data_IF_434498381173
#
_entry.id   IF_434498381173
#
_cell.length_a   1.000
_cell.length_b   1.000
_cell.length_c   1.000
_cell.angle_alpha   90.00
_cell.angle_beta   90.00
_cell.angle_gamma   90.00
#
_symmetry.space_group_name_H-M   'P 1'
#
loop_
_entity.id
_entity.type
_entity.pdbx_description
1 polymer ?
#
# COMPACT_ATOMS: atom_id res chain seq x y z
N UNK A 1 29.99 -46.44 -34.93
CA UNK A 1 29.66 -46.51 -33.77
C UNK A 1 30.00 -45.42 -32.75
N UNK A 2 31.03 -44.50 -33.68
CA UNK A 2 31.83 -43.42 -32.88
C UNK A 2 30.68 -42.18 -32.77
N UNK A 3 30.00 -41.90 -33.98
CA UNK A 3 29.21 -40.89 -33.84
C UNK A 3 27.41 -40.69 -32.70
N UNK A 4 27.40 -41.74 -32.88
CA UNK A 4 26.20 -42.18 -32.08
C UNK A 4 26.40 -41.67 -30.81
N UNK A 5 27.44 -42.20 -30.32
CA UNK A 5 27.95 -41.82 -28.56
C UNK A 5 28.35 -40.32 -28.86
N UNK A 6 28.95 -39.66 -29.39
CA UNK A 6 28.89 -37.97 -29.57
C UNK A 6 27.55 -37.65 -29.70
N UNK A 7 26.48 -37.78 -30.47
CA UNK A 7 24.90 -37.08 -30.15
C UNK A 7 24.43 -37.52 -28.58
N UNK A 8 24.46 -38.38 -28.51
CA UNK A 8 23.82 -38.83 -26.88
C UNK A 8 24.87 -37.83 -25.60
N UNK A 9 26.56 -37.72 -25.83
CA UNK A 9 26.98 -36.91 -24.56
C UNK A 9 26.88 -35.81 -25.18
N UNK A 10 26.09 -35.26 -26.55
CA UNK A 10 25.73 -33.74 -26.84
C UNK A 10 24.12 -34.07 -26.13
N UNK A 11 23.53 -34.80 -26.67
CA UNK A 11 22.28 -34.12 -25.65
C UNK A 11 22.31 -34.22 -24.17
N UNK A 12 22.77 -35.24 -23.60
CA UNK A 12 23.27 -35.41 -22.12
C UNK A 12 23.57 -33.87 -21.50
N UNK A 13 24.59 -32.88 -21.90
CA UNK A 13 25.27 -31.64 -21.84
C UNK A 13 24.40 -30.79 -21.74
N UNK A 14 22.91 -31.12 -22.48
CA UNK A 14 21.66 -29.82 -22.81
C UNK A 14 20.90 -29.95 -21.12
N UNK A 15 21.12 -30.96 -20.22
CA UNK A 15 20.51 -31.28 -18.83
C UNK A 15 21.40 -30.80 -17.77
N UNK A 16 22.78 -30.80 -18.39
CA UNK A 16 23.63 -29.93 -17.52
C UNK A 16 23.36 -28.31 -17.37
N UNK A 17 23.04 -28.35 -16.63
CA UNK A 17 23.10 -26.52 -16.18
C UNK A 17 24.14 -25.99 -16.01
N UNK A 18 23.81 -24.78 -16.53
CA UNK A 18 25.91 -24.36 -16.70
C UNK A 18 26.13 -23.77 -15.17
N UNK A 19 27.50 -24.06 -15.21
CA UNK A 19 28.13 -24.05 -13.73
C UNK A 19 27.95 -22.72 -12.82
N UNK A 20 27.48 -21.82 -13.50
CA UNK A 20 26.91 -20.48 -12.62
C UNK A 20 25.06 -20.48 -12.20
N UNK A 21 24.57 -21.24 -12.89
CA UNK A 21 22.95 -21.36 -12.32
C UNK A 21 23.02 -22.39 -11.58
N UNK A 22 24.16 -23.45 -10.84
CA UNK A 22 23.94 -24.33 -9.61
C UNK A 22 24.04 -23.62 -8.29
N UNK A 23 24.77 -22.50 -8.13
CA UNK A 23 24.97 -21.70 -6.57
C UNK A 23 25.19 -19.91 -7.09
N UNK A 24 24.81 -19.42 -6.50
CA UNK A 24 24.99 -17.97 -6.47
C UNK A 24 24.06 -17.03 -7.13
N UNK A 25 23.84 -15.83 -6.93
CA UNK A 25 22.61 -14.86 -7.60
C UNK A 25 21.74 -15.77 -8.97
N UNK A 26 22.76 -15.75 -9.78
CA UNK A 26 21.78 -16.49 -10.76
C UNK A 26 21.10 -17.84 -10.76
N UNK A 27 20.98 -18.23 -9.89
CA UNK A 27 20.44 -19.78 -9.12
C UNK A 27 19.05 -19.59 -8.34
N UNK A 28 19.19 -18.11 -7.70
CA UNK A 28 18.00 -17.71 -7.22
C UNK A 28 16.82 -17.89 -8.07
N UNK A 29 14.97 -17.44 -7.56
CA UNK A 29 14.13 -18.48 -8.52
C UNK A 29 13.74 -16.43 -8.58
N UNK A 30 13.86 -16.00 -8.23
CA UNK A 30 14.02 -14.43 -8.05
C UNK A 30 14.78 -13.48 -8.74
N UNK A 31 16.02 -14.41 -9.11
CA UNK A 31 17.20 -13.32 -10.06
C UNK A 31 16.35 -13.17 -11.43
N UNK A 32 16.58 -11.50 -11.56
CA UNK A 32 16.08 -11.35 -13.25
C UNK A 32 17.69 -10.85 -14.03
N UNK A 33 17.21 -10.57 -15.00
CA UNK A 33 18.66 -10.16 -16.08
C UNK A 33 18.66 -8.60 -16.26
N UNK A 34 19.52 -7.96 -16.44
CA UNK A 34 19.49 -6.33 -16.36
C UNK A 34 18.90 -5.92 -17.35
N UNK A 35 19.35 -6.30 -18.58
CA UNK A 35 19.12 -6.13 -19.61
C UNK A 35 17.49 -6.12 -20.26
N UNK A 36 16.87 -5.34 -19.95
CA UNK A 36 15.00 -5.51 -21.12
C UNK A 36 15.27 -5.64 -22.17
N UNK A 37 14.40 -6.13 -22.70
CA UNK A 37 14.08 -6.25 -24.53
C UNK A 37 13.55 -5.03 -24.95
N UNK A 38 14.40 -4.70 -25.94
CA UNK A 38 14.16 -3.48 -26.58
C UNK A 38 12.79 -3.39 -26.63
N UNK A 39 11.92 -4.30 -27.06
CA UNK A 39 10.41 -4.13 -27.22
C UNK A 39 9.47 -3.82 -26.01
N UNK A 40 10.11 -4.09 -24.96
CA UNK A 40 9.44 -4.25 -23.57
C UNK A 40 9.76 -2.56 -22.87
N UNK A 41 11.32 -2.37 -22.84
CA UNK A 41 11.76 -0.91 -22.28
C UNK A 41 11.34 0.11 -23.09
N UNK A 42 10.31 1.05 -23.13
CA UNK A 42 10.29 2.47 -23.78
C UNK A 42 9.93 1.93 -24.93
N UNK A 43 8.53 1.26 -25.07
CA UNK A 43 7.89 1.12 -26.23
C UNK A 43 7.36 2.76 -27.26
N UNK A 44 6.94 3.93 -26.58
CA UNK A 44 7.04 4.58 -27.03
C UNK A 44 7.97 6.06 -26.60
N UNK A 45 8.25 6.72 -27.33
CA UNK A 45 9.51 7.80 -27.16
C UNK A 45 8.50 8.94 -26.53
N UNK A 46 9.75 9.34 -25.90
CA UNK A 46 9.54 10.23 -24.69
C UNK A 46 8.49 11.86 -25.19
N UNK A 47 8.59 12.02 -26.64
CA UNK A 47 8.28 12.85 -27.12
C UNK A 47 7.16 12.49 -27.99
N UNK A 48 6.91 11.83 -28.31
CA UNK A 48 5.51 11.02 -28.80
C UNK A 48 4.84 10.37 -28.40
N UNK A 49 4.42 10.79 -26.20
CA UNK A 49 3.50 10.72 -25.80
C UNK A 49 2.34 10.84 -26.44
N UNK A 50 1.18 9.57 -27.06
CA UNK A 50 -0.18 9.41 -27.53
C UNK A 50 -1.43 10.37 -26.46
N UNK A 51 -0.89 10.85 -25.06
CA UNK A 51 -1.97 11.43 -24.28
C UNK A 51 -1.07 12.71 -23.83
N UNK A 52 -1.85 13.73 -24.24
CA UNK A 52 -1.73 15.40 -23.87
C UNK A 52 -1.60 15.05 -22.40
N UNK A 53 -1.02 15.35 -21.58
CA UNK A 53 -0.25 15.55 -20.13
C UNK A 53 -1.22 16.86 -19.78
N UNK A 54 -1.93 16.95 -18.98
CA UNK A 54 -2.45 17.99 -18.25
C UNK A 54 -1.85 18.58 -16.83
N UNK A 55 -0.71 18.60 -16.66
CA UNK A 55 -0.03 19.40 -15.10
C UNK A 55 -1.13 20.47 -14.69
N UNK A 56 -1.46 20.21 -13.45
CA UNK A 56 -2.03 21.20 -12.30
C UNK A 56 -1.20 22.07 -11.95
N UNK A 57 -1.79 23.09 -12.47
CA UNK A 57 -0.54 24.53 -11.70
C UNK A 57 -0.82 25.09 -10.47
N UNK A 58 -2.44 25.54 -9.94
CA UNK A 58 -3.09 25.86 -9.27
C UNK A 58 -4.29 25.11 -8.76
N UNK A 59 -4.36 25.28 -7.09
CA UNK A 59 -5.39 24.73 -6.99
C UNK A 59 -7.06 25.25 -7.38
N UNK A 60 -8.08 24.12 -7.13
CA UNK A 60 -9.06 24.73 -8.27
C UNK A 60 -9.62 26.04 -6.96
N UNK A 61 -9.86 25.88 -5.68
CA UNK A 61 -10.13 27.26 -5.22
C UNK A 61 -9.76 28.67 -5.40
N UNK A 62 -8.12 28.48 -5.43
CA UNK A 62 -7.26 29.68 -6.03
C UNK A 62 -7.62 29.93 -7.47
N UNK A 63 -8.24 29.36 -8.34
CA UNK A 63 -8.11 29.59 -9.81
C UNK A 63 -9.39 31.02 -10.04
N UNK A 64 -10.53 31.09 -9.53
CA UNK A 64 -11.27 32.22 -9.18
C UNK A 64 -11.34 32.94 -8.22
N UNK A 65 -10.99 32.65 -7.12
CA UNK A 65 -10.81 33.32 -6.02
C UNK A 65 -8.93 33.75 -5.72
N UNK A 66 -9.01 34.65 -6.61
CA UNK A 66 -7.71 35.08 -6.70
C UNK A 66 -7.09 36.10 -5.73
N UNK A 67 -7.69 36.51 -4.69
CA UNK A 67 -6.66 36.94 -3.19
C UNK A 67 -5.60 37.11 -2.93
N UNK A 68 -4.56 37.16 -2.97
CA UNK A 68 -3.47 37.80 -2.83
C UNK A 68 -2.93 37.38 -1.77
N UNK A 69 -3.09 38.60 -0.69
CA UNK A 69 -2.95 38.77 0.51
C UNK A 69 -3.06 37.78 1.39
N UNK A 70 -4.45 36.64 1.50
CA UNK A 70 -4.16 36.36 2.35
C UNK A 70 -3.44 34.58 2.23
N UNK A 71 -3.24 34.49 0.80
CA UNK A 71 -1.98 33.13 0.38
C UNK A 71 -0.65 33.77 0.61
N UNK A 72 -0.25 34.97 0.94
CA UNK A 72 1.45 35.51 0.95
C UNK A 72 1.74 34.90 1.67
N UNK A 73 2.53 33.92 1.91
CA UNK A 73 3.06 33.38 3.22
C UNK A 73 4.82 33.97 3.42
N UNK A 74 5.07 34.80 2.47
CA UNK A 74 6.34 35.26 2.42
C UNK A 74 6.50 36.58 3.28
N UNK A 75 4.94 37.63 3.43
CA UNK A 75 4.70 38.28 3.87
C UNK A 75 3.99 38.65 4.80
N UNK A 76 3.75 37.52 5.20
CA UNK A 76 2.43 37.17 6.60
C UNK A 76 3.49 36.24 7.61
N UNK A 77 4.26 36.65 7.59
CA UNK A 77 5.49 36.79 9.19
C UNK A 77 4.94 37.44 10.23
N UNK A 78 5.30 37.06 11.21
CA UNK A 78 5.48 37.69 12.20
C UNK A 78 5.87 39.40 12.51
N UNK A 79 5.94 40.31 12.90
CA UNK A 79 7.17 41.19 13.07
C UNK A 79 8.10 40.56 13.81
N UNK A 80 9.38 41.14 13.58
CA UNK A 80 10.52 40.64 14.57
C UNK A 80 10.13 41.40 16.16
N UNK A 81 9.91 40.71 16.93
CA UNK A 81 9.95 41.49 18.57
C UNK A 81 11.53 41.51 18.99
N UNK A 82 12.13 43.12 19.06
CA UNK A 82 13.18 43.12 20.03
C UNK A 82 13.03 43.54 21.64
N UNK A 83 13.50 42.48 22.40
CA UNK A 83 13.28 43.19 23.87
C UNK A 83 14.55 42.94 24.65
N UNK A 84 14.92 44.40 24.79
CA UNK A 84 16.47 44.53 26.03
C UNK A 84 16.57 44.13 27.78
N UNK A 85 17.23 43.26 27.71
CA UNK A 85 17.15 42.62 28.92
C UNK A 85 18.48 43.11 29.65
N UNK A 86 17.79 43.54 30.67
CA UNK A 86 19.20 44.33 31.45
C UNK A 86 19.40 43.29 32.89
N UNK A 87 20.42 43.55 33.58
CA UNK A 87 20.91 43.08 34.54
C UNK A 87 19.63 41.92 35.69
N UNK A 88 19.09 43.34 35.83
CA UNK A 88 17.92 42.99 37.14
C UNK A 88 16.89 42.23 36.65
N UNK A 89 16.55 42.17 35.17
CA UNK A 89 15.73 41.15 34.61
C UNK A 89 16.40 40.40 34.66
N UNK A 90 17.80 39.75 34.31
CA UNK A 90 18.15 38.77 34.00
C UNK A 90 17.84 37.72 35.77
N UNK A 91 18.80 38.32 36.95
CA UNK A 91 18.62 37.95 38.44
C UNK A 91 17.13 37.84 38.28
N UNK A 92 16.06 38.64 38.30
CA UNK A 92 14.72 38.19 38.34
C UNK A 92 14.40 37.07 37.86
N UNK A 93 14.91 36.36 36.55
CA UNK A 93 14.79 35.32 35.55
C UNK A 93 15.04 33.92 36.64
N UNK A 94 16.16 34.51 37.12
CA UNK A 94 16.94 33.20 37.77
C UNK A 94 16.73 33.22 39.22
N UNK A 95 16.17 33.64 39.81
CA UNK A 95 15.29 34.09 40.68
C UNK A 95 14.19 32.65 40.83
N UNK A 96 13.25 33.07 39.34
CA UNK A 96 12.53 32.48 39.51
C UNK A 96 12.01 31.07 38.98
N UNK A 97 13.47 30.79 37.72
CA UNK A 97 13.67 29.90 37.83
C UNK A 97 14.04 28.26 37.91
N UNK A 98 13.28 27.41 38.56
CA UNK A 98 13.54 25.92 39.14
C UNK A 98 13.52 25.37 37.45
N UNK A 99 14.40 24.08 38.14
CA UNK A 99 14.23 22.95 37.15
C UNK A 99 13.79 21.83 37.27
N UNK A 100 12.73 21.18 36.42
CA UNK A 100 12.35 19.87 37.05
C UNK A 100 12.74 19.09 35.81
N UNK A 101 12.40 17.73 35.66
CA UNK A 101 12.69 16.50 34.71
C UNK A 101 12.27 17.31 33.33
N UNK A 102 10.96 17.31 33.51
CA UNK A 102 10.70 17.87 31.87
C UNK A 102 11.22 19.36 31.00
N UNK A 103 11.64 20.25 31.86
CA UNK A 103 12.53 21.16 31.85
C UNK A 103 13.73 20.66 30.78
N UNK A 104 14.19 19.89 30.92
CA UNK A 104 15.59 19.36 29.99
C UNK A 104 14.76 18.80 28.83
N UNK A 105 15.99 19.17 27.23
CA UNK A 105 15.47 19.16 26.42
C UNK A 105 15.22 17.62 25.65
N UNK A 106 14.51 17.31 25.35
CA UNK A 106 14.48 15.53 25.28
C UNK A 106 15.42 15.22 24.19
N UNK A 107 16.15 13.83 24.64
CA UNK A 107 17.55 13.29 24.10
C UNK A 107 17.08 12.41 22.75
N UNK A 108 17.33 12.55 21.85
CA UNK A 108 17.53 12.21 20.54
C UNK A 108 17.70 10.49 20.37
N UNK A 109 17.14 9.73 20.99
CA UNK A 109 17.39 8.43 21.36
C UNK A 109 17.12 7.23 20.25
N UNK A 110 18.38 6.97 19.27
CA UNK A 110 18.42 6.11 18.46
C UNK A 110 18.03 4.96 19.13
N UNK A 111 17.23 4.15 18.68
CA UNK A 111 16.72 2.81 18.87
C UNK A 111 17.61 2.07 18.40
N UNK A 112 17.93 0.61 19.40
CA UNK A 112 19.01 -0.26 18.93
C UNK A 112 17.95 -1.02 17.99
N UNK A 113 18.71 -0.80 16.61
CA UNK A 113 17.95 -1.52 15.94
C UNK A 113 18.58 -2.94 15.61
N UNK A 114 17.62 -3.99 15.37
CA UNK A 114 18.55 -5.34 15.04
C UNK A 114 18.24 -5.28 13.64
N UNK A 115 19.34 -5.59 13.15
CA UNK A 115 19.25 -5.92 11.55
C UNK A 115 18.59 -7.46 11.21
N UNK A 116 17.54 -7.05 10.60
CA UNK A 116 17.17 -8.58 9.82
C UNK A 116 16.63 -8.06 8.61
N UNK A 117 16.88 -9.13 7.85
CA UNK A 117 17.42 -8.68 5.84
C UNK A 117 16.06 -8.73 5.52
N UNK A 118 15.05 -9.49 5.75
CA UNK A 118 13.93 -9.85 5.03
C UNK A 118 12.54 -9.56 6.02
N UNK A 119 12.67 -8.79 7.00
CA UNK A 119 11.85 -8.96 8.41
C UNK A 119 10.47 -7.66 7.90
N UNK A 120 10.77 -6.71 7.12
CA UNK A 120 9.69 -6.11 6.61
C UNK A 120 9.07 -6.58 5.05
N UNK A 121 7.64 -7.06 5.06
CA UNK A 121 7.34 -6.89 3.76
C UNK A 121 8.00 -8.48 3.13
N UNK A 122 8.64 -9.35 3.24
CA UNK A 122 9.36 -10.53 3.36
C UNK A 122 10.31 -9.95 2.18
N UNK A 123 11.11 -8.91 2.73
CA UNK A 123 11.96 -8.51 1.64
C UNK A 123 11.45 -7.53 0.20
N UNK A 124 10.22 -7.74 0.36
CA UNK A 124 9.64 -7.05 -1.03
C UNK A 124 8.60 -5.92 -0.42
N UNK A 125 9.37 -4.73 -0.77
CA UNK A 125 8.47 -3.31 -0.19
C UNK A 125 7.76 -3.29 -0.90
N UNK A 126 5.74 -3.31 -0.53
CA UNK A 126 4.65 -3.03 -1.44
C UNK A 126 5.28 -1.17 -1.16
N UNK A 127 4.90 -0.64 -1.94
CA UNK A 127 4.54 1.01 -2.28
C UNK A 127 3.21 0.75 -2.21
N UNK A 128 2.41 1.10 -1.13
CA UNK A 128 1.27 0.57 -0.01
C UNK A 128 0.33 1.70 -0.39
N UNK A 129 0.77 2.77 -0.96
CA UNK A 129 0.30 3.99 0.06
C UNK A 129 -0.92 4.39 -1.69
N UNK A 130 -0.74 4.28 -2.42
CA UNK A 130 -1.61 5.14 -3.82
C UNK A 130 -3.16 4.28 -4.00
N UNK A 131 -2.34 2.35 -4.05
CA UNK A 131 -3.71 1.04 -4.65
C UNK A 131 -5.02 1.37 -3.90
N UNK A 132 -5.31 1.46 -2.68
CA UNK A 132 -6.03 1.51 -1.70
C UNK A 132 -7.37 1.83 -1.68
N UNK A 133 -7.29 3.51 -2.75
CA UNK A 133 -8.11 4.42 -2.15
C UNK A 133 -9.15 4.20 -3.72
N UNK A 134 -8.67 3.67 -4.89
CA UNK A 134 -9.07 3.84 -5.84
C UNK A 134 -10.14 2.57 -6.69
N UNK A 135 -10.01 1.38 -5.82
CA UNK A 135 -10.39 0.10 -5.92
C UNK A 135 -11.70 0.11 -5.12
N UNK A 136 -11.85 0.76 -4.44
CA UNK A 136 -12.81 0.70 -3.28
C UNK A 136 -14.05 1.77 -3.82
N UNK A 137 -13.57 2.56 -4.64
CA UNK A 137 -14.98 3.44 -4.86
C UNK A 137 -16.05 3.29 -6.57
N UNK A 138 -15.08 2.55 -7.50
CA UNK A 138 -15.40 2.00 -9.02
C UNK A 138 -16.14 0.71 -8.41
N UNK A 139 -15.81 0.05 -7.69
CA UNK A 139 -16.44 -1.45 -7.80
C UNK A 139 -17.92 -1.12 -7.00
N UNK A 140 -17.76 -0.21 -6.05
CA UNK A 140 -19.27 -0.59 -5.42
C UNK A 140 -20.39 0.36 -6.19
N UNK A 141 -19.45 1.43 -7.26
CA UNK A 141 -20.54 1.84 -7.97
C UNK A 141 -20.94 1.29 -8.90
N UNK A 142 -20.15 0.25 -9.51
CA UNK A 142 -20.52 -1.00 -10.10
C UNK A 142 -21.41 -1.80 -9.94
N UNK A 143 -21.25 -2.46 -8.73
CA UNK A 143 -22.21 -3.04 -7.86
C UNK A 143 -23.51 -2.31 -7.87
N UNK A 144 -23.67 -1.10 -7.15
CA UNK A 144 -24.87 -0.37 -7.10
C UNK A 144 -25.96 -0.15 -7.99
N UNK A 145 -25.40 -0.59 -9.44
CA UNK A 145 -26.05 -0.57 -11.02
C UNK A 145 -26.29 -2.03 -10.83
N UNK A 146 -26.25 -2.65 -10.84
CA UNK A 146 -26.82 -3.92 -10.93
C UNK A 146 -27.81 -4.78 -9.82
N UNK A 147 -28.13 -4.03 -8.78
CA UNK A 147 -29.50 -4.19 -8.01
C UNK A 147 -30.27 -3.02 -8.31
N UNK A 148 -31.53 -3.72 -8.55
CA UNK A 148 -33.00 -2.46 -9.14
C UNK A 148 -34.05 -3.31 -7.88
N UNK A 149 -35.02 -2.36 -7.53
CA UNK A 149 -36.31 -2.87 -7.31
C UNK A 149 -35.53 -2.79 -5.78
N UNK A 150 -36.91 -4.14 -4.60
CA UNK A 150 -37.11 -4.10 -3.47
C UNK A 150 -35.31 -4.38 -2.95
N UNK A 151 -34.35 -4.66 -3.45
CA UNK A 151 -33.36 -5.02 -2.82
C UNK A 151 -32.20 -3.78 -2.79
N UNK A 152 -31.78 -2.18 -3.52
CA UNK A 152 -31.75 -1.30 -2.89
C UNK A 152 -32.55 -0.81 -2.07
N UNK A 153 -33.59 -1.06 -1.66
CA UNK A 153 -33.90 -0.60 -0.07
C UNK A 153 -33.48 -1.15 1.19
N UNK A 154 -33.44 -2.85 0.55
CA UNK A 154 -32.56 -3.46 1.92
C UNK A 154 -31.06 -2.59 1.73
N UNK A 155 -30.75 -2.40 1.20
CA UNK A 155 -29.01 -2.08 0.56
C UNK A 155 -28.86 -0.41 1.33
N UNK A 156 -29.93 0.30 1.57
CA UNK A 156 -29.81 1.78 2.11
C UNK A 156 -30.06 1.23 3.12
N UNK A 157 -30.70 0.58 4.20
CA UNK A 157 -31.10 0.08 5.65
C UNK A 157 -30.48 -0.29 6.29
N UNK A 158 -29.14 -1.21 5.31
CA UNK A 158 -28.42 -1.67 6.03
C UNK A 158 -26.86 -0.89 6.00
N UNK A 159 -26.77 0.12 5.48
CA UNK A 159 -25.45 0.93 5.12
C UNK A 159 -25.15 1.88 5.96
N UNK A 160 -26.61 2.46 7.02
CA UNK A 160 -26.54 3.52 7.64
C UNK A 160 -26.24 2.89 9.15
N UNK A 161 -26.42 1.75 9.81
CA UNK A 161 -26.10 0.61 11.31
C UNK A 161 -24.38 0.34 11.10
N UNK A 162 -23.98 0.75 10.13
CA UNK A 162 -22.59 -0.37 9.92
C UNK A 162 -21.61 1.02 9.95
N UNK A 163 -21.38 2.14 10.68
CA UNK A 163 -19.91 3.11 10.25
C UNK A 163 -19.32 2.79 11.16
N UNK A 164 -19.43 2.05 12.81
CA UNK A 164 -19.04 1.74 13.84
C UNK A 164 -17.97 0.83 13.71
N UNK A 165 -16.97 0.47 14.03
CA UNK A 165 -16.16 -0.58 14.24
C UNK A 165 -16.10 -1.90 13.30
N UNK A 166 -14.29 -1.71 12.87
CA UNK A 166 -13.57 -3.46 12.62
C UNK A 166 -14.29 -2.94 11.05
N UNK A 167 -13.19 -2.79 10.12
CA UNK A 167 -13.35 -2.75 8.62
C UNK A 167 -12.94 -3.90 7.84
N UNK A 168 -12.96 -5.15 8.40
CA UNK A 168 -12.13 -6.59 7.75
C UNK A 168 -13.33 -7.64 8.34
N UNK A 169 -14.10 -7.53 8.82
CA UNK A 169 -15.07 -8.58 9.39
C UNK A 169 -16.38 -8.59 8.60
N UNK A 170 -16.59 -7.59 7.75
CA UNK A 170 -18.07 -7.54 7.17
C UNK A 170 -18.07 -7.92 5.92
N UNK A 171 -16.98 -7.85 4.71
CA UNK A 171 -17.15 -8.33 3.55
C UNK A 171 -17.73 -9.83 3.59
N UNK A 172 -16.82 -10.52 4.32
CA UNK A 172 -17.05 -12.41 4.40
C UNK A 172 -18.45 -12.33 4.65
N UNK A 173 -19.12 -11.21 5.80
CA UNK A 173 -20.68 -11.99 6.35
C UNK A 173 -21.61 -11.66 4.88
N UNK A 174 -21.40 -10.58 4.57
CA UNK A 174 -22.56 -10.05 4.03
C UNK A 174 -22.05 -10.94 2.19
N UNK A 175 -21.09 -11.57 2.20
CA UNK A 175 -20.55 -12.24 0.73
C UNK A 175 -21.65 -13.99 1.01
N UNK A 176 -21.39 -13.94 2.34
CA UNK A 176 -21.92 -15.57 2.54
C UNK A 176 -23.07 -15.56 3.08
N UNK A 177 -23.65 -14.69 3.59
CA UNK A 177 -25.26 -14.06 3.29
C UNK A 177 -25.93 -14.17 1.92
N UNK A 178 -25.39 -13.51 0.93
CA UNK A 178 -25.67 -13.54 -0.41
C UNK A 178 -25.45 -14.99 -1.01
N UNK A 179 -24.42 -15.75 -0.70
CA UNK A 179 -24.67 -17.03 -1.50
C UNK A 179 -25.38 -18.09 -0.74
N UNK A 180 -25.84 -18.22 0.60
CA UNK A 180 -26.64 -18.60 0.81
C UNK A 180 -28.36 -18.36 1.03
N UNK A 181 -28.86 -17.51 0.49
CA UNK A 181 -29.98 -16.75 -0.17
C UNK A 181 -29.94 -17.41 -1.35
N UNK A 182 -28.67 -17.73 -2.37
CA UNK A 182 -28.68 -18.21 -3.41
C UNK A 182 -29.15 -19.62 -3.64
N UNK A 183 -28.19 -20.01 -2.88
CA UNK A 183 -28.40 -21.80 -2.91
C UNK A 183 -30.04 -21.52 -2.32
N UNK A 184 -30.12 -21.47 -1.43
CA UNK A 184 -31.91 -21.56 -1.17
C UNK A 184 -32.36 -21.50 -1.56
N UNK A 185 -32.54 -20.51 -3.20
CA UNK A 185 -33.56 -20.36 -4.44
C UNK A 185 -33.63 -21.40 -5.01
N UNK A 186 -33.07 -22.32 -5.02
CA UNK A 186 -32.48 -23.53 -6.30
C UNK A 186 -32.66 -24.71 -5.82
N UNK A 187 -33.75 -25.55 -5.63
CA UNK A 187 -34.32 -26.65 -5.95
C UNK A 187 -33.92 -27.73 -4.73
N UNK A 188 -34.54 -28.46 -4.18
CA UNK A 188 -34.45 -29.76 -3.10
C UNK A 188 -33.84 -30.49 -3.94
N UNK A 189 -33.72 -31.78 -3.76
CA UNK A 189 -32.91 -33.21 -3.62
C UNK A 189 -31.44 -33.50 -3.18
N UNK A 190 -30.86 -34.51 -2.35
CA UNK A 190 -30.45 -35.42 -2.30
C UNK A 190 -29.12 -35.31 -1.21
N UNK A 191 -29.49 -35.98 0.04
CA UNK A 191 -28.38 -36.07 0.30
C UNK A 191 -26.96 -36.51 0.17
N UNK A 192 -25.83 -36.05 1.06
CA UNK A 192 -24.43 -36.91 1.06
C UNK A 192 -23.79 -36.38 1.67
N UNK A 193 -23.31 -36.29 3.03
CA UNK A 193 -22.47 -35.52 4.20
C UNK A 193 -21.29 -35.95 3.93
N UNK A 194 -20.01 -35.21 3.86
CA UNK A 194 -18.77 -35.62 4.38
C UNK A 194 -18.84 -34.03 5.45
N UNK A 195 -18.43 -34.63 6.39
CA UNK A 195 -18.02 -33.89 7.68
C UNK A 195 -16.22 -33.50 7.75
N UNK A 196 -15.75 -32.46 7.44
CA UNK A 196 -14.08 -32.68 7.41
C UNK A 196 -14.23 -31.43 8.60
N UNK A 197 -13.77 -32.36 10.08
CA UNK A 197 -13.19 -31.90 11.28
C UNK A 197 -11.99 -30.99 10.99
N UNK A 198 -12.24 -29.29 11.88
CA UNK A 198 -10.73 -29.45 12.15
C UNK A 198 -9.95 -30.00 12.89
N UNK A 199 -8.75 -30.17 12.71
CA UNK A 199 -7.94 -30.24 13.97
C UNK A 199 -6.74 -29.23 13.67
N UNK A 200 -6.07 -28.99 14.94
CA UNK A 200 -4.98 -28.01 15.13
C UNK A 200 -3.77 -29.07 15.87
N UNK A 201 -2.40 -28.73 15.32
CA UNK A 201 -1.54 -29.39 15.81
C UNK A 201 0.03 -28.96 15.62
N UNK A 202 0.68 -28.04 15.78
CA UNK A 202 1.81 -28.43 16.43
C UNK A 202 3.44 -28.90 15.85
N UNK A 203 4.23 -27.85 15.20
CA UNK A 203 5.34 -28.46 16.24
C UNK A 203 5.78 -26.86 15.74
#
# INVERSE_FOLDING_TARGET
MASAAKSVVQTLRRYIKKPWEITGPCADPEYRLAVPKATEYRLICPASIPTAAVVPTADPSTVYDIKYFPRDQRRNRPPVRRTVLKKADVVKMMEEKTFDVADFPPVYLTAKVEEDYNARGGGYQVLQENSQILLRKDTLRSLRKRFTGKLSQIWEAHLEEVIVEDDVVLILTVAVLILTVEVSGLGGGGSHGYMCTITPECD
#
